data_IF_608414967833
#
_entry.id   IF_608414967833
#
_cell.length_a   1.000
_cell.length_b   1.000
_cell.length_c   1.000
_cell.angle_alpha   90.00
_cell.angle_beta   90.00
_cell.angle_gamma   90.00
#
_symmetry.space_group_name_H-M   'P 1'
#
loop_
_entity.id
_entity.type
_entity.pdbx_description
1 polymer ?
#
# COMPACT_ATOMS: atom_id res chain seq x y z
N UNK A 1 19.80 -6.69 -7.36
CA UNK A 1 18.37 -6.44 -7.36
C UNK A 1 17.36 -7.54 -7.69
N UNK A 2 16.50 -8.38 -6.79
CA UNK A 2 15.73 -9.22 -6.88
C UNK A 2 14.90 -9.00 -8.55
N UNK A 3 14.54 -9.92 -9.37
CA UNK A 3 13.83 -9.08 -10.25
C UNK A 3 12.58 -9.79 -9.76
N UNK A 4 11.47 -8.64 -9.84
CA UNK A 4 9.62 -8.59 -9.27
C UNK A 4 9.01 -8.87 -10.75
N UNK A 5 8.75 -10.39 -10.54
CA UNK A 5 7.81 -10.82 -11.48
C UNK A 5 6.41 -10.40 -11.45
N UNK A 6 5.62 -10.33 -12.60
CA UNK A 6 4.17 -10.40 -12.69
C UNK A 6 3.85 -11.65 -11.97
N UNK A 7 2.38 -11.81 -11.29
CA UNK A 7 2.08 -13.33 -11.34
C UNK A 7 1.67 -14.02 -12.07
N UNK A 8 1.87 -15.61 -11.49
CA UNK A 8 1.82 -16.70 -12.93
C UNK A 8 0.77 -16.59 -13.78
N UNK A 9 0.57 -16.73 -14.78
CA UNK A 9 -0.65 -16.82 -16.03
C UNK A 9 -1.93 -17.51 -15.17
N UNK A 10 -1.68 -18.49 -14.18
CA UNK A 10 -3.04 -18.79 -13.86
C UNK A 10 -3.82 -18.16 -13.03
N UNK A 11 -3.09 -17.13 -12.46
CA UNK A 11 -3.73 -15.83 -11.25
C UNK A 11 -4.07 -14.90 -12.09
N UNK A 12 -3.67 -14.63 -13.18
CA UNK A 12 -3.77 -13.91 -14.60
C UNK A 12 -5.72 -13.15 -14.98
N UNK A 13 -5.98 -12.39 -14.73
CA UNK A 13 -7.37 -12.19 -15.29
C UNK A 13 -6.94 -12.11 -16.69
N UNK A 14 -8.23 -12.78 -17.73
CA UNK A 14 -8.31 -12.93 -19.04
C UNK A 14 -7.91 -11.22 -19.65
N UNK A 15 -8.75 -10.75 -19.08
CA UNK A 15 -8.86 -9.13 -19.28
C UNK A 15 -8.92 -7.96 -18.28
N UNK A 16 -9.09 -6.81 -18.27
CA UNK A 16 -9.04 -5.22 -17.63
C UNK A 16 -10.09 -4.47 -18.28
N UNK A 17 -11.03 -3.89 -17.87
CA UNK A 17 -11.68 -2.97 -18.18
C UNK A 17 -11.97 -1.86 -17.21
N UNK A 18 -11.36 -0.52 -17.61
CA UNK A 18 -11.64 0.58 -16.14
C UNK A 18 -13.52 0.39 -16.19
N UNK A 19 -13.33 0.69 -15.26
CA UNK A 19 -14.73 1.58 -14.71
C UNK A 19 -15.24 2.96 -14.85
N UNK A 20 -16.73 3.00 -15.54
CA UNK A 20 -17.10 4.27 -15.99
C UNK A 20 -16.40 5.81 -15.15
N UNK A 21 -16.04 5.52 -13.71
CA UNK A 21 -15.49 6.89 -12.60
C UNK A 21 -14.19 6.77 -12.59
N UNK A 22 -13.89 5.51 -12.46
CA UNK A 22 -11.65 5.41 -13.30
C UNK A 22 -11.47 5.90 -14.92
N UNK A 23 -12.16 5.28 -15.76
CA UNK A 23 -11.91 6.41 -17.23
C UNK A 23 -12.12 7.94 -17.30
N UNK A 24 -13.27 8.11 -16.28
CA UNK A 24 -13.43 9.75 -16.45
C UNK A 24 -12.18 10.21 -15.32
N UNK A 25 -11.59 9.79 -14.36
CA UNK A 25 -10.48 9.65 -13.68
C UNK A 25 -9.49 10.03 -14.85
N UNK A 26 -8.85 9.05 -15.35
CA UNK A 26 -7.73 8.81 -15.85
C UNK A 26 -7.41 9.97 -17.22
N UNK A 27 -8.84 10.18 -17.35
CA UNK A 27 -8.76 11.35 -18.50
C UNK A 27 -8.72 12.51 -18.29
N UNK A 28 -8.98 12.51 -16.91
CA UNK A 28 -8.45 13.98 -15.85
C UNK A 28 -6.94 14.14 -15.89
N UNK A 29 -6.58 13.28 -15.42
CA UNK A 29 -4.84 12.25 -15.30
C UNK A 29 -4.52 13.06 -16.57
N UNK A 30 -5.12 12.54 -18.02
CA UNK A 30 -4.05 12.79 -18.84
C UNK A 30 -4.24 14.05 -19.21
N UNK A 31 -5.11 14.86 -19.05
CA UNK A 31 -5.50 16.25 -18.99
C UNK A 31 -4.28 17.42 -18.28
N UNK A 32 -4.23 16.90 -17.88
CA UNK A 32 -3.25 17.65 -16.80
C UNK A 32 -1.39 17.40 -17.61
N UNK A 33 -1.26 17.17 -18.55
CA UNK A 33 0.16 17.16 -19.36
C UNK A 33 -0.08 17.63 -20.34
N UNK A 34 0.94 18.21 -21.32
CA UNK A 34 0.60 18.91 -22.45
C UNK A 34 0.46 17.53 -23.81
N UNK A 35 0.13 17.92 -24.82
CA UNK A 35 -0.21 17.18 -25.89
C UNK A 35 1.40 16.44 -26.40
N UNK A 36 1.51 15.14 -26.35
CA UNK A 36 2.68 14.16 -26.67
C UNK A 36 3.27 14.12 -25.23
N UNK A 37 2.63 14.31 -24.22
CA UNK A 37 3.35 14.39 -23.11
C UNK A 37 2.50 13.03 -22.25
N UNK A 38 1.11 12.63 -22.75
CA UNK A 38 0.11 11.61 -21.80
C UNK A 38 1.20 11.23 -21.03
N UNK A 39 1.77 9.94 -21.65
CA UNK A 39 2.49 8.98 -20.92
C UNK A 39 3.36 9.02 -19.39
N UNK A 40 3.30 10.81 -18.75
CA UNK A 40 3.44 10.84 -17.79
C UNK A 40 2.58 10.69 -16.44
N UNK A 41 1.02 10.45 -16.78
CA UNK A 41 -0.11 10.07 -16.55
C UNK A 41 0.33 8.47 -15.91
N UNK A 42 1.05 7.75 -16.25
CA UNK A 42 0.87 6.57 -16.14
C UNK A 42 0.84 6.13 -14.99
N UNK A 43 1.93 6.81 -13.73
CA UNK A 43 1.57 6.30 -12.41
C UNK A 43 0.30 6.70 -11.50
N UNK A 44 0.11 7.38 -12.18
CA UNK A 44 -1.69 7.94 -11.38
C UNK A 44 -2.44 7.37 -11.99
N UNK A 45 -2.66 6.63 -13.14
CA UNK A 45 -3.85 5.72 -14.04
C UNK A 45 -3.30 4.39 -13.11
N UNK A 46 -2.36 3.95 -13.37
CA UNK A 46 -1.48 2.22 -12.21
C UNK A 46 -2.03 2.61 -10.93
N UNK A 47 -2.10 3.52 -10.08
CA UNK A 47 -2.36 3.80 -9.15
C UNK A 47 -4.12 3.11 -8.75
N UNK A 48 -4.62 4.06 -9.63
CA UNK A 48 -6.68 3.47 -9.52
C UNK A 48 -6.81 2.40 -10.29
N UNK A 49 -6.03 1.94 -10.87
CA UNK A 49 -5.91 0.42 -11.52
C UNK A 49 -5.73 -0.33 -10.52
N UNK A 50 -4.90 -0.61 -9.86
CA UNK A 50 -4.31 -1.06 -9.05
C UNK A 50 -5.66 -0.89 -7.83
N UNK A 51 -6.26 0.15 -7.38
CA UNK A 51 -7.55 0.47 -6.34
C UNK A 51 -8.71 -0.17 -6.84
N UNK A 52 -8.66 -0.37 -8.13
CA UNK A 52 -9.85 -0.99 -9.11
C UNK A 52 -9.62 -2.46 -8.67
N UNK A 53 -8.85 -3.05 -9.04
CA UNK A 53 -8.24 -4.25 -9.18
C UNK A 53 -7.95 -5.44 -7.69
N UNK A 54 -8.39 -5.33 -6.65
CA UNK A 54 -8.33 -6.18 -6.15
C UNK A 54 -6.78 -5.47 -5.37
N UNK A 55 -6.51 -4.32 -5.45
CA UNK A 55 -5.08 -3.97 -4.92
C UNK A 55 -4.22 -4.60 -5.37
N UNK A 56 -4.29 -4.61 -6.60
CA UNK A 56 -2.76 -5.33 -7.63
C UNK A 56 -2.91 -5.06 -9.02
N UNK A 57 -1.97 -4.92 -9.97
CA UNK A 57 -1.90 -4.73 -11.41
C UNK A 57 -1.50 -6.10 -11.78
N UNK A 58 -2.50 -6.40 -12.90
CA UNK A 58 -2.56 -7.76 -13.52
C UNK A 58 -2.10 -7.12 -14.45
N UNK A 59 -1.49 -7.77 -15.68
CA UNK A 59 -0.39 -8.12 -16.92
C UNK A 59 -1.61 -7.27 -17.93
N UNK A 60 -3.25 -7.67 -17.66
CA UNK A 60 -4.17 -7.15 -18.66
C UNK A 60 -4.46 -5.72 -18.47
N UNK A 61 -4.51 -5.26 -16.96
CA UNK A 61 -4.14 -3.47 -16.73
C UNK A 61 -3.55 -3.23 -17.15
N UNK A 62 -2.09 -3.65 -17.18
CA UNK A 62 -0.73 -3.12 -17.71
C UNK A 62 -1.06 -2.61 -19.30
N UNK A 63 -1.16 -3.79 -20.14
CA UNK A 63 -1.85 -3.58 -21.49
C UNK A 63 -2.83 -2.50 -21.58
N UNK A 64 -3.70 -2.60 -21.15
CA UNK A 64 -5.17 -1.46 -20.73
C UNK A 64 -4.81 0.34 -20.86
N UNK A 65 -3.61 0.09 -19.68
CA UNK A 65 -3.07 1.40 -19.63
C UNK A 65 -2.14 2.04 -20.42
N UNK A 66 -1.26 0.30 -21.12
CA UNK A 66 -1.02 1.09 -22.14
C UNK A 66 -1.28 1.73 -23.36
N UNK A 67 -2.17 0.73 -24.27
CA UNK A 67 -3.17 1.25 -24.78
C UNK A 67 -3.77 2.30 -25.01
N UNK A 68 -4.57 2.73 -23.69
CA UNK A 68 -5.17 4.19 -23.60
C UNK A 68 -4.19 5.42 -23.65
N UNK A 69 -2.44 5.14 -23.26
CA UNK A 69 -1.39 6.15 -23.09
C UNK A 69 -0.85 5.92 -24.87
N UNK A 70 -1.13 5.30 -25.65
CA UNK A 70 -0.71 4.93 -26.88
C UNK A 70 0.66 5.17 -26.49
N UNK A 71 1.45 3.86 -25.58
CA UNK A 71 2.74 3.56 -25.01
C UNK A 71 2.82 2.20 -25.32
N UNK A 72 4.36 1.64 -25.78
CA UNK A 72 4.82 0.76 -25.84
C UNK A 72 4.77 -0.40 -24.05
N UNK A 73 4.39 -1.63 -24.33
CA UNK A 73 3.30 -2.07 -22.87
C UNK A 73 4.68 -2.35 -22.00
N UNK A 74 6.06 -2.73 -22.89
CA UNK A 74 7.25 -2.84 -21.89
C UNK A 74 7.51 -1.40 -21.06
N UNK A 75 6.92 -0.21 -21.80
CA UNK A 75 7.49 1.07 -20.59
C UNK A 75 6.18 0.63 -19.48
N UNK A 76 5.17 0.35 -19.60
CA UNK A 76 4.34 0.07 -18.48
C UNK A 76 4.51 -0.71 -18.00
N UNK A 77 5.32 -1.70 -18.03
CA UNK A 77 5.79 -2.70 -17.18
C UNK A 77 7.36 -2.59 -16.44
N UNK A 78 7.86 -1.55 -17.36
CA UNK A 78 8.87 -1.12 -16.33
C UNK A 78 8.58 -0.18 -15.45
N UNK A 79 7.61 0.68 -15.26
CA UNK A 79 7.09 1.34 -14.77
C UNK A 79 6.57 0.09 -13.12
N UNK A 80 5.60 -0.41 -13.71
CA UNK A 80 5.02 -1.12 -12.44
C UNK A 80 5.79 -2.13 -11.81
N UNK A 81 7.06 -2.66 -12.61
CA UNK A 81 8.47 -3.81 -11.75
C UNK A 81 9.00 -2.80 -10.90
N UNK A 82 9.58 -1.12 -11.65
CA UNK A 82 10.67 -0.77 -10.85
C UNK A 82 9.72 -0.02 -9.76
N UNK A 83 8.60 0.33 -9.42
CA UNK A 83 8.29 1.13 -8.11
C UNK A 83 7.48 0.04 -7.45
N UNK A 84 8.25 0.03 -6.15
CA UNK A 84 7.36 -1.74 -5.31
C UNK A 84 5.97 -1.24 -4.77
N UNK A 85 5.58 0.20 -4.64
CA UNK A 85 3.79 0.59 -4.35
C UNK A 85 3.21 -0.39 -5.51
N UNK A 86 3.67 -0.82 -6.66
CA UNK A 86 2.59 -1.18 -7.50
C UNK A 86 2.78 -2.72 -7.21
N UNK A 87 1.95 -3.71 -6.87
CA UNK A 87 1.51 -4.71 -6.48
C UNK A 87 1.47 -5.86 -7.58
N UNK A 88 2.52 -6.54 -7.62
CA UNK A 88 2.52 -7.47 -8.86
C UNK A 88 1.84 -8.74 -9.21
N UNK A 89 1.24 -9.21 -7.56
CA UNK A 89 0.21 -10.22 -7.60
C UNK A 89 -0.53 -10.00 -6.39
N UNK A 90 -1.76 -10.71 -6.30
CA UNK A 90 -2.72 -10.87 -5.48
C UNK A 90 -2.56 -10.41 -4.05
N UNK A 91 -3.12 -9.59 -3.22
CA UNK A 91 -2.86 -9.19 -2.31
C UNK A 91 -3.90 -8.69 -1.17
N UNK A 92 -4.09 -9.55 0.41
CA UNK A 92 -5.22 -9.31 0.90
C UNK A 92 -6.27 -8.51 0.79
N UNK A 93 -7.60 -8.90 0.36
CA UNK A 93 -9.02 -8.19 0.30
C UNK A 93 -9.22 -7.35 1.31
N UNK A 94 -9.03 -7.40 2.82
CA UNK A 94 -9.00 -6.65 3.58
C UNK A 94 -7.68 -5.58 4.08
N UNK A 95 -7.09 -5.97 4.30
CA UNK A 95 -5.90 -5.26 4.44
C UNK A 95 -4.47 -5.74 3.66
N UNK A 96 -3.75 -5.27 3.54
CA UNK A 96 -2.01 -5.67 2.84
C UNK A 96 -1.15 -4.80 3.35
N UNK A 97 -0.54 -5.24 4.73
CA UNK A 97 0.33 -5.24 5.65
C UNK A 97 1.53 -4.46 5.31
N UNK A 98 1.86 -3.90 5.30
CA UNK A 98 3.35 -3.04 5.28
C UNK A 98 3.95 -2.82 6.22
N UNK A 99 5.48 -3.40 6.95
CA UNK A 99 5.48 -3.54 8.50
C UNK A 99 6.87 -2.46 8.26
N UNK A 100 7.39 -0.87 8.20
CA UNK A 100 8.46 -0.57 8.20
C UNK A 100 9.97 -0.96 9.42
N UNK A 101 10.61 -2.10 8.44
CA UNK A 101 11.36 -2.70 9.27
C UNK A 101 12.96 -2.23 9.27
N UNK A 102 13.09 -0.48 9.33
CA UNK A 102 13.74 0.13 9.62
C UNK A 102 14.67 0.49 10.85
N UNK A 103 15.94 1.21 10.64
CA UNK A 103 16.40 1.69 12.04
C UNK A 103 15.40 2.17 13.11
N UNK A 104 14.90 3.00 12.99
CA UNK A 104 14.53 3.68 13.94
C UNK A 104 12.86 3.04 14.48
N UNK A 105 12.34 2.16 13.20
CA UNK A 105 11.39 1.51 13.63
C UNK A 105 11.65 0.42 14.42
N UNK A 106 12.66 -0.43 14.02
CA UNK A 106 13.47 -1.78 14.40
C UNK A 106 14.17 -1.64 15.64
N UNK A 107 14.59 -0.27 16.32
CA UNK A 107 15.23 0.11 17.70
C UNK A 107 13.50 0.17 18.77
N UNK A 108 12.60 0.67 17.96
CA UNK A 108 11.02 0.96 18.71
C UNK A 108 10.27 -0.51 18.63
N UNK A 109 11.10 -1.61 18.74
CA UNK A 109 10.22 -2.91 18.38
C UNK A 109 9.35 -3.48 17.33
N UNK A 110 9.63 -2.77 16.18
CA UNK A 110 9.29 -3.38 14.37
C UNK A 110 9.06 -4.91 14.92
N UNK A 111 10.36 -5.51 14.96
CA UNK A 111 10.12 -6.99 15.00
C UNK A 111 9.20 -7.48 15.71
N UNK A 112 8.28 -7.45 16.54
CA UNK A 112 7.79 -7.69 17.32
C UNK A 112 6.19 -7.20 16.25
N UNK A 113 5.98 -6.51 15.24
CA UNK A 113 4.58 -6.65 14.45
C UNK A 113 5.21 -7.43 13.18
N UNK A 114 6.38 -7.68 13.08
CA UNK A 114 7.02 -8.79 12.01
C UNK A 114 6.50 -10.06 12.93
N UNK A 115 6.59 -10.29 13.93
CA UNK A 115 5.92 -11.46 14.66
C UNK A 115 4.27 -11.62 14.66
N UNK A 116 4.11 -10.95 14.37
CA UNK A 116 2.32 -10.48 14.49
C UNK A 116 2.03 -11.11 13.43
N UNK A 117 2.42 -10.52 11.94
CA UNK A 117 2.27 -11.24 10.88
C UNK A 117 2.53 -12.24 10.29
N UNK A 118 3.65 -12.75 10.51
CA UNK A 118 4.43 -14.42 10.83
C UNK A 118 3.32 -15.09 11.44
N UNK A 119 2.74 -15.11 12.48
CA UNK A 119 1.98 -15.63 13.05
C UNK A 119 0.45 -15.45 12.72
N UNK A 120 -0.30 -14.70 12.31
CA UNK A 120 -1.81 -14.34 11.93
C UNK A 120 -2.08 -14.37 10.66
N UNK A 121 -0.75 -14.47 9.63
CA UNK A 121 -1.31 -13.69 8.62
C UNK A 121 -0.87 -14.87 7.38
N UNK A 122 0.48 -14.78 7.63
CA UNK A 122 1.54 -16.00 6.73
C UNK A 122 2.90 -16.03 7.19
N UNK A 123 3.58 -16.72 7.71
CA UNK A 123 5.02 -17.21 8.13
C UNK A 123 5.87 -16.26 7.27
N UNK A 124 5.72 -16.47 5.87
CA UNK A 124 6.62 -15.66 4.38
C UNK A 124 5.82 -14.60 4.32
N UNK A 125 6.59 -12.85 4.06
CA UNK A 125 5.48 -12.12 3.56
C UNK A 125 5.26 -12.36 1.78
N UNK A 126 4.60 -11.67 1.48
CA UNK A 126 4.06 -11.86 -0.11
C UNK A 126 3.04 -12.96 0.05
N UNK A 127 2.60 -13.32 0.81
CA UNK A 127 1.72 -14.59 0.78
C UNK A 127 0.29 -14.02 1.10
N UNK A 128 -1.00 -14.41 0.61
CA UNK A 128 -2.10 -14.31 1.46
C UNK A 128 -2.09 -15.22 2.46
N UNK A 129 -2.73 -14.65 3.12
CA UNK A 129 -3.15 -15.86 5.03
C UNK A 129 -4.85 -16.79 4.61
N UNK A 130 -4.79 -17.52 4.85
CA UNK A 130 -5.45 -19.00 4.37
C UNK A 130 -6.66 -18.45 3.97
N UNK A 131 -7.76 -17.41 4.48
CA UNK A 131 -8.92 -16.74 3.97
C UNK A 131 -8.98 -15.90 2.84
N UNK A 132 -7.41 -14.98 2.07
CA UNK A 132 -7.55 -14.78 1.36
C UNK A 132 -7.71 -13.03 1.99
N UNK A 133 -7.56 -12.73 3.14
CA UNK A 133 -8.26 -11.64 3.35
C UNK A 133 -7.25 -10.67 4.16
N UNK A 134 -5.67 -10.84 4.49
CA UNK A 134 -4.68 -10.68 4.86
C UNK A 134 -3.30 -10.64 4.11
N UNK A 135 -2.25 -9.96 3.79
CA UNK A 135 -1.23 -10.47 3.61
C UNK A 135 -0.13 -9.07 4.14
N UNK A 136 0.49 -9.54 3.91
CA UNK A 136 2.24 -8.77 4.37
C UNK A 136 3.07 -8.50 3.69
N UNK A 137 3.93 -7.67 3.97
CA UNK A 137 5.31 -7.23 3.54
C UNK A 137 5.98 -6.34 4.06
N UNK A 138 7.61 -6.72 4.38
CA UNK A 138 8.37 -5.64 5.17
C UNK A 138 9.11 -5.00 4.26
N UNK A 139 9.03 -3.40 4.41
CA UNK A 139 9.11 -2.26 3.73
C UNK A 139 10.12 -1.70 4.17
N UNK A 140 10.69 -0.69 3.88
CA UNK A 140 12.13 0.43 3.94
C UNK A 140 11.17 1.77 4.47
N UNK A 141 11.81 2.65 5.11
CA UNK A 141 11.60 3.65 5.67
C UNK A 141 9.71 4.39 5.33
N UNK A 142 9.07 4.68 5.83
CA UNK A 142 7.79 5.14 5.54
C UNK A 142 7.66 6.62 6.22
N UNK A 143 8.86 6.81 6.64
CA UNK A 143 8.98 8.64 7.10
C UNK A 143 8.10 9.31 8.40
N UNK A 144 7.64 8.05 8.99
CA UNK A 144 6.89 8.37 10.57
C UNK A 144 8.04 7.87 11.77
N UNK A 145 9.06 8.51 11.54
CA UNK A 145 10.13 8.26 12.59
C UNK A 145 9.63 8.63 13.83
N UNK A 146 9.26 9.37 13.81
CA UNK A 146 8.47 9.98 15.42
C UNK A 146 7.69 9.10 16.17
N UNK A 147 6.72 8.37 15.43
CA UNK A 147 5.95 7.31 15.75
C UNK A 147 5.98 6.18 15.49
N UNK A 148 7.56 6.04 15.64
CA UNK A 148 7.99 4.50 15.71
C UNK A 148 8.00 3.33 16.45
N UNK A 149 7.04 2.23 16.91
CA UNK A 149 6.81 1.38 15.38
C UNK A 149 5.45 1.48 14.55
N UNK A 150 5.53 1.20 13.12
CA UNK A 150 4.23 1.84 12.19
C UNK A 150 4.14 0.64 11.44
N UNK A 151 2.76 0.69 10.72
CA UNK A 151 2.68 -0.18 9.28
C UNK A 151 1.84 0.58 8.70
N UNK A 152 1.79 0.66 7.50
CA UNK A 152 0.79 1.06 6.38
C UNK A 152 -0.18 0.17 6.07
N UNK A 153 -1.14 0.40 6.27
CA UNK A 153 -2.35 -0.27 5.54
C UNK A 153 -3.55 0.68 4.42
N UNK A 154 -3.30 -0.25 3.29
CA UNK A 154 -4.12 0.88 2.02
C UNK A 154 -3.12 2.38 1.97
N UNK A 155 -4.11 3.35 2.50
CA UNK A 155 -3.35 4.74 1.95
C UNK A 155 -2.75 5.47 3.66
N UNK A 156 -3.09 4.71 4.85
CA UNK A 156 -3.15 5.25 6.44
C UNK A 156 -1.66 4.32 7.20
N UNK A 157 -1.51 5.46 7.97
CA UNK A 157 -0.28 4.99 8.39
C UNK A 157 -0.99 4.45 10.62
N UNK A 158 -0.71 3.43 10.88
CA UNK A 158 -1.05 3.06 11.74
C UNK A 158 0.44 2.90 13.00
N UNK A 159 0.33 3.67 14.09
CA UNK A 159 1.74 4.14 14.32
C UNK A 159 1.59 3.71 16.16
N UNK A 160 3.01 3.70 16.85
CA UNK A 160 3.14 4.08 17.81
C UNK A 160 2.02 2.45 18.63
N UNK A 161 2.56 1.59 17.43
CA UNK A 161 1.97 0.23 18.03
C UNK A 161 2.72 -0.58 19.02
N UNK A 162 2.14 -1.88 19.46
CA UNK A 162 2.64 -2.91 20.20
C UNK A 162 1.94 -3.97 19.54
N UNK A 163 2.68 -4.79 19.88
CA UNK A 163 2.19 -5.92 19.85
C UNK A 163 0.80 -6.16 19.97
N UNK A 164 0.13 -5.79 20.94
CA UNK A 164 -1.13 -6.05 21.16
C UNK A 164 -2.08 -5.19 20.49
N UNK A 165 -1.62 -4.12 20.54
CA UNK A 165 -2.68 -2.77 19.72
C UNK A 165 -2.54 -2.82 18.47
N UNK A 166 -1.21 -3.83 17.47
CA UNK A 166 -1.65 -4.32 16.19
C UNK A 166 -2.41 -4.90 15.96
N UNK A 167 -2.42 -5.87 16.91
CA UNK A 167 -3.34 -6.95 17.09
C UNK A 167 -4.80 -6.52 16.58
N UNK A 168 -4.79 -5.43 17.92
CA UNK A 168 -6.27 -4.84 17.36
C UNK A 168 -6.46 -4.23 16.15
N UNK A 169 -5.73 -3.36 16.11
CA UNK A 169 -5.85 -2.60 14.27
C UNK A 169 -6.19 -4.36 13.58
N UNK A 170 -5.67 -5.42 13.30
CA UNK A 170 -5.94 -6.53 12.48
C UNK A 170 -7.61 -6.69 12.79
N UNK A 171 -7.72 -7.08 14.31
CA UNK A 171 -9.55 -7.26 13.90
C UNK A 171 -10.23 -6.07 13.93
N UNK A 172 -9.62 -5.19 14.02
CA UNK A 172 -10.44 -4.29 13.55
C UNK A 172 -10.69 -4.29 12.05
N UNK A 173 -9.37 -4.37 11.27
CA UNK A 173 -9.69 -4.86 9.83
C UNK A 173 -10.45 -5.96 9.66
N UNK A 174 -10.46 -7.13 10.07
CA UNK A 174 -11.19 -8.18 9.88
C UNK A 174 -12.64 -8.30 10.26
N UNK A 175 -13.18 -7.49 11.35
CA UNK A 175 -14.62 -6.65 11.42
C UNK A 175 -15.11 -5.81 10.77
N UNK A 176 -14.20 -5.28 9.89
CA UNK A 176 -14.94 -4.09 8.77
C UNK A 176 -15.14 -2.95 10.00
N UNK A 177 -14.02 -2.79 11.10
CA UNK A 177 -14.21 -1.56 11.49
C UNK A 177 -12.98 -1.08 11.94
N UNK A 178 -12.04 -0.76 11.53
CA UNK A 178 -10.26 -0.35 11.44
C UNK A 178 -10.72 1.02 12.08
N UNK A 179 -9.55 0.89 13.24
CA UNK A 179 -9.27 1.49 14.07
C UNK A 179 -8.75 2.99 13.55
N UNK A 180 -9.14 4.44 13.96
CA UNK A 180 -8.80 5.54 13.45
C UNK A 180 -6.96 5.68 13.43
N UNK A 181 -6.57 5.95 12.15
CA UNK A 181 -5.56 6.39 11.46
C UNK A 181 -4.54 7.04 12.17
N UNK A 182 -3.00 7.21 12.17
CA UNK A 182 -2.43 7.75 13.12
C UNK A 182 -1.80 6.70 14.14
N UNK A 183 -1.39 7.35 15.68
CA UNK A 183 -1.00 7.05 16.77
C UNK A 183 -1.98 6.18 17.33
N UNK A 184 -1.80 5.11 17.99
CA UNK A 184 -2.75 4.19 18.92
C UNK A 184 -2.35 4.33 20.31
N UNK A 185 -1.27 4.97 20.62
CA UNK A 185 -0.92 5.17 21.93
C UNK A 185 -1.85 6.73 22.38
N UNK A 186 -2.49 6.94 22.37
CA UNK A 186 -3.71 8.36 22.09
C UNK A 186 -3.07 9.66 22.22
N UNK A 187 -1.74 9.99 21.84
CA UNK A 187 -1.04 11.34 21.61
C UNK A 187 -1.53 11.60 20.01
N UNK A 188 -1.72 13.15 20.07
CA UNK A 188 -1.84 14.06 19.30
C UNK A 188 -0.92 13.80 17.82
N UNK A 189 -1.23 13.23 16.63
CA UNK A 189 -0.38 13.18 15.80
C UNK A 189 1.22 12.99 16.63
N UNK A 190 2.12 13.99 16.20
CA UNK A 190 4.01 13.65 16.51
C UNK A 190 4.03 14.15 17.70
N UNK A 191 3.01 14.93 18.73
CA UNK A 191 3.66 15.74 20.01
C UNK A 191 3.80 14.54 20.80
N UNK A 192 4.86 15.25 21.80
CA UNK A 192 5.41 14.88 22.66
C UNK A 192 4.06 13.47 23.89
N UNK A 193 4.14 12.51 24.25
CA UNK A 193 3.46 11.88 25.18
C UNK A 193 3.20 12.67 26.45
N UNK A 194 2.12 12.67 27.26
CA UNK A 194 1.55 13.96 27.59
C UNK A 194 1.27 15.43 26.93
N UNK A 195 1.62 15.74 26.11
CA UNK A 195 0.85 16.46 25.39
C UNK A 195 2.04 17.62 24.43
N UNK A 196 1.52 18.62 24.01
CA UNK A 196 2.29 19.80 23.31
C UNK A 196 3.26 20.29 24.01
N UNK A 197 4.04 20.25 24.01
CA UNK A 197 5.35 20.97 24.84
C UNK A 197 5.54 22.63 23.77
N UNK A 198 5.23 22.55 22.33
CA UNK A 198 5.44 23.63 21.92
C UNK A 198 4.44 24.15 21.13
N UNK A 199 4.00 25.46 20.45
CA UNK A 199 3.05 25.17 19.92
C UNK A 199 1.73 25.38 20.82
N UNK A 200 1.72 25.80 21.95
CA UNK A 200 0.63 25.43 23.23
C UNK A 200 -0.79 26.78 22.77
N UNK A 201 -0.40 27.69 22.22
CA UNK A 201 -1.21 28.91 22.10
C UNK A 201 -1.76 28.44 20.37
N UNK A 202 -3.18 28.23 20.12
CA UNK A 202 -3.53 28.34 18.69
C UNK A 202 -3.58 29.45 18.62
N UNK A 203 -3.17 30.63 17.49
CA UNK A 203 -3.71 31.69 17.01
C UNK A 203 -4.52 31.49 15.53
#
# INVERSE_FOLDING_TARGET
MSVRRLAPKEVQPASFAFTEENLAFAKQQIAKYPAGRQASAVIAILWRVQEQHDGWVSEAAIRAVADMLDMPYIRVLEVATFYTMFQLAPVGKKAHVQVCGTTPCRLRGAEDLIHVCEHRIHHEPFHLSKDGNFSWEEVECLGACVNAPMVLIGKDTYEDLTKESFGKVLDGFASGNPPKPGPQNGRQFSAPTGGPTTLKEIT
#
